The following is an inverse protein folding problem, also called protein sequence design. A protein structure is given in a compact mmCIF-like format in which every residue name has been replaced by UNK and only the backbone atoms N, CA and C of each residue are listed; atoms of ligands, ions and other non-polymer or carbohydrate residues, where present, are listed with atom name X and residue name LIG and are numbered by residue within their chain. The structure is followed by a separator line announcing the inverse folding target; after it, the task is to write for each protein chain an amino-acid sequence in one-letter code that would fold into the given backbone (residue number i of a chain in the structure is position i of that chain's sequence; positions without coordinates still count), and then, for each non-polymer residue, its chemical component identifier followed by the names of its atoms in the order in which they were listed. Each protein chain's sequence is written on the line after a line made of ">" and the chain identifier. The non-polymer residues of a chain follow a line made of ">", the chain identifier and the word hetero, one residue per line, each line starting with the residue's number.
data_IF_411093225204
#
_entry.id   IF_411093225204
#
_cell.length_a   1.000
_cell.length_b   1.000
_cell.length_c   1.000
_cell.angle_alpha   90.00
_cell.angle_beta   90.00
_cell.angle_gamma   90.00
#
_symmetry.space_group_name_H-M   'P 1'
#
loop_
_entity.id
_entity.type
_entity.pdbx_description
1 polymer ?
#
# COMPACT_ATOMS: atom_id res chain seq x y z
N UNK A 1 8.82 5.05 17.61
CA UNK A 1 7.13 5.04 17.71
C UNK A 1 6.85 5.58 16.21
N UNK A 2 6.61 7.06 15.93
CA UNK A 2 6.15 7.23 14.63
C UNK A 2 6.30 6.24 13.43
N UNK A 3 7.52 6.01 12.89
CA UNK A 3 8.18 5.20 11.81
C UNK A 3 7.45 3.71 12.19
N UNK A 4 7.49 3.81 13.05
CA UNK A 4 7.02 1.80 13.55
C UNK A 4 5.40 1.72 13.50
N UNK A 5 4.49 2.99 13.55
CA UNK A 5 3.04 2.71 13.21
C UNK A 5 2.68 2.91 11.96
N UNK A 6 3.62 3.56 10.79
CA UNK A 6 3.41 3.92 9.49
C UNK A 6 3.80 2.49 8.70
N UNK A 7 5.16 1.91 9.13
CA UNK A 7 5.74 0.64 8.70
C UNK A 7 4.59 -0.51 9.13
N UNK A 8 4.01 -0.41 10.11
CA UNK A 8 3.47 -1.92 10.25
C UNK A 8 1.89 -1.38 9.72
N UNK A 9 1.50 -0.30 9.62
CA UNK A 9 0.44 -0.26 8.63
C UNK A 9 0.39 0.03 7.14
N UNK A 10 1.58 -0.15 6.78
CA UNK A 10 1.88 -0.15 5.73
C UNK A 10 2.17 -1.70 5.06
N UNK A 11 2.53 -2.21 5.72
CA UNK A 11 3.00 -3.61 5.88
C UNK A 11 1.57 -4.53 5.42
N UNK A 12 0.51 -3.84 6.31
CA UNK A 12 -0.66 -4.55 6.87
C UNK A 12 -1.25 -4.21 5.35
N UNK A 13 -1.85 -2.91 4.48
CA UNK A 13 -2.27 -2.50 3.23
C UNK A 13 -1.69 -3.58 2.48
N UNK A 14 0.19 -3.81 1.89
CA UNK A 14 0.53 -4.36 1.39
C UNK A 14 0.52 -6.04 1.08
N UNK A 15 0.26 -6.22 2.34
CA UNK A 15 -0.26 -7.57 2.42
C UNK A 15 -1.37 -8.36 1.52
N UNK A 16 -2.56 -6.89 1.07
CA UNK A 16 -3.50 -6.86 -0.01
C UNK A 16 -2.93 -6.63 -0.98
N UNK A 17 -2.62 -5.84 -1.16
CA UNK A 17 -1.76 -4.95 -2.26
C UNK A 17 -1.07 -5.79 -3.38
N UNK A 18 0.16 -6.67 -2.26
CA UNK A 18 1.03 -7.14 -3.77
C UNK A 18 0.45 -8.60 -4.07
N UNK A 19 -0.42 -9.52 -3.32
CA UNK A 19 -1.29 -10.39 -4.35
C UNK A 19 -1.67 -10.24 -5.23
N UNK A 20 -2.33 -9.03 -4.91
CA UNK A 20 -3.14 -8.33 -6.46
C UNK A 20 -2.50 -7.75 -7.54
N UNK A 21 -1.57 -7.03 -6.96
CA UNK A 21 -0.39 -6.46 -8.28
C UNK A 21 0.32 -7.75 -8.54
N UNK A 22 0.41 -8.93 -8.46
CA UNK A 22 0.92 -10.03 -8.36
C UNK A 22 0.01 -10.84 -9.75
N UNK A 23 -1.35 -11.03 -9.64
CA UNK A 23 -2.74 -11.19 -10.15
C UNK A 23 -2.37 -10.64 -11.48
N UNK A 24 -2.36 -9.76 -11.44
CA UNK A 24 -2.45 -8.62 -12.58
C UNK A 24 -1.42 -8.44 -13.36
N UNK A 25 -0.40 -8.20 -12.76
CA UNK A 25 1.07 -8.45 -12.96
C UNK A 25 1.24 -9.76 -14.30
N UNK A 26 0.90 -11.21 -13.68
CA UNK A 26 0.73 -12.14 -14.82
C UNK A 26 -0.39 -12.29 -15.47
N UNK A 27 -1.36 -11.65 -15.54
CA UNK A 27 -2.34 -11.16 -16.31
C UNK A 27 -2.04 -10.40 -17.87
N UNK A 28 -1.82 -9.10 -17.01
CA UNK A 28 -1.33 -7.84 -17.92
C UNK A 28 -0.12 -7.70 -18.29
N UNK A 29 1.18 -7.85 -17.48
CA UNK A 29 2.19 -7.61 -17.66
C UNK A 29 2.79 -6.73 -16.49
N UNK A 30 3.98 -7.10 -16.71
CA UNK A 30 4.56 -6.30 -15.41
C UNK A 30 4.09 -4.54 -15.32
N UNK A 31 4.07 -3.65 -16.14
CA UNK A 31 3.68 -2.41 -15.67
C UNK A 31 2.03 -2.36 -15.33
N UNK A 32 1.31 -2.91 -15.77
CA UNK A 32 0.09 -3.19 -15.06
C UNK A 32 -0.17 -3.17 -13.67
N UNK A 33 0.64 -4.59 -13.47
CA UNK A 33 1.26 -5.11 -11.85
C UNK A 33 1.30 -2.97 -11.42
N UNK A 34 2.01 -2.77 -11.89
CA UNK A 34 3.23 -1.32 -10.78
C UNK A 34 2.40 -0.47 -10.90
N UNK A 35 1.49 -0.53 -12.03
CA UNK A 35 0.14 0.97 -11.85
C UNK A 35 -1.06 0.30 -10.85
N UNK A 36 -0.85 -0.88 -10.55
CA UNK A 36 -2.40 -1.08 -9.66
C UNK A 36 -1.93 -1.39 -8.06
N UNK A 37 -0.33 -1.34 -7.97
CA UNK A 37 0.59 -1.74 -7.24
C UNK A 37 0.40 -0.07 -5.73
N UNK A 38 0.44 1.11 -7.28
CA UNK A 38 0.31 2.25 -7.05
C UNK A 38 -0.90 3.09 -6.52
N UNK A 39 -2.30 2.06 -7.12
CA UNK A 39 -3.17 2.49 -7.26
C UNK A 39 -4.22 2.07 -6.53
N UNK A 40 -5.21 1.28 -7.63
CA UNK A 40 -6.01 0.70 -6.95
C UNK A 40 -6.01 -0.50 -5.93
N UNK A 41 -4.65 -1.17 -6.13
CA UNK A 41 -4.40 -2.05 -4.91
C UNK A 41 -4.70 -1.61 -3.55
N UNK A 42 -3.82 -0.67 -3.67
CA UNK A 42 -3.70 0.48 -2.14
C UNK A 42 -5.27 1.26 -1.46
N UNK A 43 -6.42 1.20 -2.33
CA UNK A 43 -7.96 1.37 -2.21
C UNK A 43 -8.26 0.15 -2.15
N UNK A 44 -8.01 -1.28 -2.30
CA UNK A 44 -8.45 -2.63 -1.88
C UNK A 44 -7.96 -3.04 -0.73
N UNK A 45 -6.40 -2.79 -0.43
CA UNK A 45 -5.28 -2.50 1.04
C UNK A 45 -6.67 -1.61 1.68
N UNK A 46 -7.00 -1.04 1.82
CA UNK A 46 -7.31 0.06 2.43
C UNK A 46 -8.77 -0.39 3.26
N UNK A 47 -9.45 -0.92 2.10
CA UNK A 47 -11.17 -1.79 2.64
C UNK A 47 -11.03 -2.83 3.32
N UNK A 48 -9.99 -3.65 2.64
CA UNK A 48 -9.48 -4.74 3.58
C UNK A 48 -9.11 -4.63 4.82
N UNK A 49 -8.57 -3.63 5.65
CA UNK A 49 -7.93 -2.86 6.78
C UNK A 49 -8.90 -2.68 7.69
N UNK A 50 -10.06 -1.60 6.96
CA UNK A 50 -11.27 -1.20 7.36
C UNK A 50 -11.99 -2.52 7.83
N UNK A 51 -12.40 -3.22 6.79
CA UNK A 51 -13.40 -4.72 7.18
C UNK A 51 -13.01 -5.44 8.01
N UNK A 52 -11.56 -5.68 8.00
CA UNK A 52 -11.01 -6.46 9.30
C UNK A 52 -10.43 -5.98 10.56
N UNK A 53 -9.97 -4.58 10.32
CA UNK A 53 -8.81 -4.21 11.36
C UNK A 53 -9.39 -2.89 11.97
N UNK A 54 -10.78 -2.67 11.40
CA UNK A 54 -11.19 -1.56 12.21
C UNK A 54 -10.88 -0.83 13.59
N UNK A 55 -10.54 -1.67 14.74
CA UNK A 55 -10.52 -1.29 15.64
C UNK A 55 -9.10 -0.83 16.36
N UNK A 56 -8.04 -1.48 14.99
CA UNK A 56 -6.36 -0.67 15.12
C UNK A 56 -6.68 0.58 14.48
N UNK A 57 -7.80 1.13 13.91
CA UNK A 57 -7.76 2.62 13.86
C UNK A 57 -7.58 3.23 14.85
N UNK A 58 -8.69 3.12 15.80
CA UNK A 58 -8.66 3.89 17.64
C UNK A 58 -7.52 3.42 17.76
N UNK A 59 -6.57 2.34 17.80
CA UNK A 59 -5.48 2.13 18.83
C UNK A 59 -4.44 3.70 17.55
N UNK A 60 -4.37 3.75 16.08
CA UNK A 60 -3.65 4.93 15.58
C UNK A 60 -4.40 6.38 16.16
N UNK A 61 -5.34 6.59 15.78
CA UNK A 61 -5.88 8.12 16.71
C UNK A 61 -5.71 7.91 17.73
N UNK A 62 -5.60 6.87 19.23
CA UNK A 62 -4.98 7.32 20.20
C UNK A 62 -3.36 7.69 20.27
N UNK A 63 -2.93 7.33 19.51
CA UNK A 63 -1.43 7.87 19.32
C UNK A 63 -1.59 8.76 18.38
N UNK A 64 -1.90 9.35 18.26
CA UNK A 64 -2.55 10.87 17.27
C UNK A 64 -2.14 11.09 15.37
N UNK A 65 -2.39 9.84 15.35
CA UNK A 65 -2.76 9.94 13.82
C UNK A 65 -3.80 9.58 13.23
N UNK A 66 -4.33 10.62 12.10
CA UNK A 66 -5.37 10.08 11.47
C UNK A 66 -5.15 9.69 10.58
N UNK A 67 -6.38 8.61 10.15
CA UNK A 67 -6.57 7.95 8.77
C UNK A 67 -5.99 8.00 7.40
N UNK A 68 -6.35 9.47 7.38
CA UNK A 68 -5.78 9.97 5.70
C UNK A 68 -4.41 10.41 5.86
N UNK A 69 -3.92 10.61 7.14
CA UNK A 69 -2.53 10.66 7.52
C UNK A 69 -1.12 9.35 7.17
N UNK A 70 -1.97 8.41 7.71
CA UNK A 70 -1.41 7.19 7.83
C UNK A 70 -1.55 6.83 5.87
N UNK A 71 -2.91 6.74 5.24
CA UNK A 71 -3.04 6.29 3.92
C UNK A 71 -2.05 7.13 3.01
N UNK A 72 -2.10 8.52 2.98
CA UNK A 72 -1.49 9.23 2.50
C UNK A 72 0.09 9.35 2.53
N UNK A 73 0.90 8.53 3.65
CA UNK A 73 2.55 7.86 4.05
C UNK A 73 2.16 6.69 2.84
N UNK A 74 1.30 5.96 3.03
CA UNK A 74 1.83 4.37 2.47
C UNK A 74 1.31 4.77 0.99
N UNK A 75 0.66 5.44 0.20
CA UNK A 75 0.43 6.26 -1.26
C UNK A 75 2.22 6.70 -1.99
N UNK A 76 2.63 7.49 -0.88
CA UNK A 76 3.81 8.07 -1.34
C UNK A 76 4.65 6.83 -1.29
N UNK A 77 5.08 6.13 -0.16
CA UNK A 77 5.89 4.76 -0.19
C UNK A 77 5.26 3.81 -1.51
N UNK A 78 4.02 3.65 -1.79
CA UNK A 78 4.42 2.97 -2.73
C UNK A 78 4.51 3.52 -3.89
N UNK A 79 4.48 4.28 -4.10
CA UNK A 79 4.58 5.47 -5.90
C UNK A 79 6.03 5.19 -5.81
N UNK A 80 7.08 5.67 -4.56
CA UNK A 80 7.98 5.86 -4.60
C UNK A 80 8.91 4.27 -5.05
N UNK A 81 8.43 3.24 -4.21
CA UNK A 81 8.36 1.96 -4.94
C UNK A 81 8.62 1.45 -6.28
N UNK A 82 7.20 1.67 -6.81
CA UNK A 82 6.77 1.75 -8.23
C UNK A 82 6.91 2.48 -9.05
N UNK A 83 8.25 3.70 -8.66
CA UNK A 83 8.96 4.17 -9.57
C UNK A 83 10.10 3.89 -9.48
N UNK A 84 10.73 3.12 -8.56
CA UNK A 84 11.63 2.69 -8.58
C UNK A 84 11.91 1.07 -9.71
N UNK A 85 11.25 0.92 -9.25
CA UNK A 85 10.93 -0.44 -10.13
C UNK A 85 10.26 -0.86 -11.44
N UNK A 86 9.78 0.68 -11.52
CA UNK A 86 9.68 0.93 -13.20
C UNK A 86 10.92 1.35 -13.70
N UNK A 87 12.14 1.88 -13.35
CA UNK A 87 12.93 2.66 -13.68
C UNK A 87 13.88 1.29 -14.20
N UNK A 88 13.92 -0.05 -13.03
CA UNK A 88 14.80 -0.76 -13.07
C UNK A 88 13.99 -1.40 -14.71
N UNK A 89 12.84 -1.67 -14.43
CA UNK A 89 12.35 -2.05 -15.83
C UNK A 89 11.93 -1.40 -17.01
N UNK A 90 12.78 -0.72 -16.91
CA UNK A 90 12.92 0.35 -18.37
C UNK A 90 14.59 -0.29 -18.50
N UNK A 91 15.04 -0.43 -17.89
CA UNK A 91 16.55 -0.30 -17.72
C UNK A 91 16.76 -1.96 -18.28
N UNK A 92 16.42 -2.96 -18.02
CA UNK A 92 16.37 -4.18 -18.34
C UNK A 92 15.16 -4.84 -19.58
#
# INVERSE_FOLDING_TARGET
>A
MFSQAVFRYFKEINTYNVPLAIIIGIAAGPLYALLIFSSFGIFIGMLAFDYFKKHQYYMYENLGFSKSFLLSRVFLLNILISVMCGIILLLF
#
